data_IF_974225327220
#
_entry.id   IF_974225327220
#
_cell.length_a   1.000
_cell.length_b   1.000
_cell.length_c   1.000
_cell.angle_alpha   90.00
_cell.angle_beta   90.00
_cell.angle_gamma   90.00
#
_symmetry.space_group_name_H-M   'P 1'
#
loop_
_entity.id
_entity.type
_entity.pdbx_description
1 polymer ?
#
# COMPACT_ATOMS: atom_id res chain seq x y z
N UNK A 1 3.88 -6.12 15.78
CA UNK A 1 3.11 -5.61 14.53
C UNK A 1 2.52 -4.29 15.54
N UNK A 2 1.48 -4.38 16.34
CA UNK A 2 0.75 -3.43 17.16
C UNK A 2 2.00 -2.59 17.84
N UNK A 3 3.40 -3.00 18.39
CA UNK A 3 3.87 -2.21 19.04
C UNK A 3 4.98 -1.28 17.82
N UNK A 4 5.34 -1.76 16.49
CA UNK A 4 6.18 -1.01 15.99
C UNK A 4 4.79 0.24 15.31
N UNK A 5 3.39 -0.23 14.99
CA UNK A 5 2.39 0.80 14.76
C UNK A 5 2.31 1.86 15.92
N UNK A 6 2.23 1.38 17.08
CA UNK A 6 2.20 1.95 18.04
C UNK A 6 4.01 2.90 18.35
N UNK A 7 5.09 2.62 18.48
CA UNK A 7 6.10 3.55 18.59
C UNK A 7 6.31 4.64 17.15
N UNK A 8 5.31 4.27 15.92
CA UNK A 8 6.20 5.11 14.62
C UNK A 8 4.96 5.91 14.36
N UNK A 9 3.34 5.68 14.41
CA UNK A 9 2.29 6.16 14.20
C UNK A 9 1.53 6.81 15.74
N UNK A 10 2.08 6.08 16.60
CA UNK A 10 1.49 6.30 17.94
C UNK A 10 -0.76 6.10 18.20
N UNK A 11 -0.74 5.13 17.25
CA UNK A 11 -2.33 4.91 16.76
C UNK A 11 -1.94 3.37 16.47
N UNK A 12 -2.92 2.07 17.06
CA UNK A 12 -3.05 0.71 17.10
C UNK A 12 -3.80 0.53 15.50
N UNK A 13 -4.52 1.41 15.41
CA UNK A 13 -5.15 1.49 14.08
C UNK A 13 -4.09 1.20 12.36
N UNK A 14 -3.06 1.62 12.89
CA UNK A 14 -2.33 1.70 11.66
C UNK A 14 -1.25 0.20 11.71
N UNK A 15 -1.49 -0.55 12.34
CA UNK A 15 -1.04 -2.17 12.17
C UNK A 15 -0.60 -2.64 10.88
N UNK A 16 -2.02 -2.28 10.19
CA UNK A 16 -2.39 -2.54 9.02
C UNK A 16 -1.46 -1.83 7.69
N UNK A 17 -1.03 -0.68 7.90
CA UNK A 17 0.03 0.17 7.14
C UNK A 17 1.38 -0.46 7.28
N UNK A 18 1.79 -0.61 8.58
CA UNK A 18 2.78 -1.01 8.99
C UNK A 18 3.36 -2.35 8.24
N UNK A 19 2.11 -3.45 8.10
CA UNK A 19 2.70 -4.52 7.20
C UNK A 19 1.98 -4.64 5.92
N UNK A 20 1.83 -3.60 5.24
CA UNK A 20 1.83 -2.95 3.95
C UNK A 20 3.45 -2.88 3.25
N UNK A 21 4.10 -2.13 4.20
CA UNK A 21 4.80 -1.44 4.44
C UNK A 21 6.01 -2.97 4.52
N UNK A 22 6.20 -3.53 5.09
CA UNK A 22 6.60 -4.93 5.25
C UNK A 22 6.16 -5.99 4.31
N UNK A 23 5.14 -5.99 3.74
CA UNK A 23 4.76 -6.66 2.16
C UNK A 23 5.74 -6.02 1.06
N UNK A 24 5.43 -4.71 1.33
CA UNK A 24 6.73 -3.96 -0.08
C UNK A 24 7.92 -4.22 -0.21
N UNK A 25 7.99 -3.99 0.99
CA UNK A 25 9.90 -4.35 1.67
C UNK A 25 10.28 -5.98 0.58
N UNK A 26 9.54 -6.83 1.38
CA UNK A 26 9.47 -8.32 1.07
C UNK A 26 9.47 -8.55 -1.17
N UNK A 27 8.64 -7.74 -1.21
CA UNK A 27 8.13 -7.85 -2.76
C UNK A 27 9.54 -7.03 -3.60
N UNK A 28 10.19 -6.03 -2.70
CA UNK A 28 11.26 -5.42 -3.66
C UNK A 28 10.63 -4.40 -3.97
N UNK A 29 9.34 -3.78 -4.21
CA UNK A 29 8.42 -2.75 -4.79
C UNK A 29 9.29 -1.47 -4.36
N UNK A 30 9.23 -0.46 -4.59
CA UNK A 30 9.15 0.81 -4.24
C UNK A 30 8.41 1.35 -3.23
N UNK A 31 8.68 2.05 -2.44
CA UNK A 31 7.87 2.65 -1.27
C UNK A 31 7.21 3.85 -1.67
N UNK A 32 7.44 4.57 -2.20
CA UNK A 32 6.89 5.87 -3.28
C UNK A 32 5.80 5.30 -3.74
N UNK A 33 5.66 3.92 -4.32
CA UNK A 33 4.07 3.63 -4.97
C UNK A 33 3.29 3.38 -3.87
N UNK A 34 3.76 2.75 -2.58
CA UNK A 34 2.81 2.90 -1.01
C UNK A 34 2.35 3.69 -0.46
N UNK A 35 3.19 5.30 -0.67
CA UNK A 35 3.00 6.22 0.12
C UNK A 35 2.34 7.05 -0.99
N UNK A 36 2.01 7.06 -2.05
CA UNK A 36 0.78 7.71 -2.80
C UNK A 36 -0.21 7.49 -2.89
N UNK A 37 -0.27 5.46 -3.11
CA UNK A 37 -1.38 5.05 -2.67
C UNK A 37 -2.19 5.11 -1.60
N UNK A 38 -1.18 5.28 -0.59
CA UNK A 38 -1.85 5.72 1.25
C UNK A 38 -2.34 7.28 1.16
N UNK A 39 -1.41 8.14 0.46
CA UNK A 39 -1.90 9.44 0.10
C UNK A 39 -3.54 9.44 -0.33
N UNK A 40 -3.73 8.79 -1.45
CA UNK A 40 -4.63 8.78 -2.42
C UNK A 40 -6.12 8.10 -1.42
N UNK A 41 -5.44 7.36 -0.82
CA UNK A 41 -6.38 6.42 -0.23
C UNK A 41 -7.56 7.03 1.13
N UNK A 42 -6.30 7.98 1.89
CA UNK A 42 -6.35 8.50 2.64
C UNK A 42 -6.83 9.95 2.78
N UNK A 43 -6.38 10.63 1.73
CA UNK A 43 -6.57 11.98 1.12
C UNK A 43 -8.05 12.80 2.00
N UNK A 44 -9.59 12.07 2.14
CA UNK A 44 -10.41 12.88 2.59
C UNK A 44 -10.59 12.56 4.22
N UNK A 45 -9.56 12.24 4.88
CA UNK A 45 -9.13 12.06 6.37
C UNK A 45 -8.28 12.90 6.61
N UNK A 46 -7.48 13.95 5.96
CA UNK A 46 -6.80 15.17 6.24
C UNK A 46 -5.59 14.76 6.65
N UNK A 47 -4.56 15.53 6.40
CA UNK A 47 -2.85 15.51 6.10
C UNK A 47 -2.35 14.47 7.58
N UNK A 48 -3.02 14.97 8.55
CA UNK A 48 -2.18 14.03 9.67
C UNK A 48 -2.58 12.41 9.89
N UNK A 49 -4.04 11.84 9.05
CA UNK A 49 -3.63 10.63 9.14
C UNK A 49 -3.37 9.87 8.10
N UNK A 50 -3.23 10.55 7.04
CA UNK A 50 -2.24 10.44 5.64
C UNK A 50 -0.55 10.30 6.28
N UNK A 51 -0.34 11.23 6.77
CA UNK A 51 1.31 11.01 7.47
C UNK A 51 1.45 10.27 8.68
N UNK A 52 0.52 10.01 9.16
CA UNK A 52 0.72 8.79 10.36
C UNK A 52 0.41 7.23 9.86
N UNK A 53 -0.33 6.95 8.11
CA UNK A 53 0.14 5.96 7.78
C UNK A 53 0.94 5.71 6.90
N UNK A 54 1.71 6.45 6.28
CA UNK A 54 3.04 6.96 5.47
C UNK A 54 4.20 6.48 6.20
N UNK A 55 4.24 6.68 7.63
CA UNK A 55 4.84 6.79 9.11
C UNK A 55 4.93 5.18 9.11
N UNK A 56 4.08 4.88 10.06
CA UNK A 56 3.70 3.34 9.97
C UNK A 56 4.03 2.79 9.03
N UNK A 57 3.96 2.70 7.28
CA UNK A 57 4.11 1.97 6.37
C UNK A 57 6.16 2.06 6.11
N UNK A 58 6.52 3.13 6.50
CA UNK A 58 7.68 3.25 6.34
C UNK A 58 8.47 2.52 7.58
N UNK A 59 8.32 2.68 8.91
CA UNK A 59 8.73 1.36 9.87
C UNK A 59 8.55 0.64 9.26
N UNK A 60 7.66 -0.47 9.01
CA UNK A 60 7.39 -1.67 8.40
C UNK A 60 8.31 -2.15 7.25
N UNK A 61 8.30 -1.10 6.61
CA UNK A 61 9.32 -1.39 5.10
C UNK A 61 10.73 -1.34 5.53
N UNK A 62 11.64 -0.41 6.45
CA UNK A 62 12.66 -0.30 6.89
C UNK A 62 12.77 -1.46 8.03
N UNK A 63 11.98 -1.85 8.49
CA UNK A 63 12.42 -3.00 9.81
C UNK A 63 12.59 -4.72 8.64
N UNK A 64 12.09 -4.73 7.47
CA UNK A 64 12.21 -5.41 6.99
C UNK A 64 12.87 -5.88 6.03
N UNK A 65 13.18 -4.52 5.33
CA UNK A 65 14.70 -4.36 4.29
C UNK A 65 15.93 -4.66 5.54
N UNK A 66 15.94 -4.77 6.63
CA UNK A 66 17.37 -4.45 7.88
C UNK A 66 16.84 -5.85 8.37
N UNK A 67 16.15 -6.61 8.15
CA UNK A 67 15.90 -8.40 8.70
C UNK A 67 15.90 -8.88 7.37
N UNK A 68 15.22 -8.43 6.41
CA UNK A 68 15.32 -9.91 5.12
C UNK A 68 15.83 -9.77 3.90
N UNK A 69 16.73 -8.16 3.87
CA UNK A 69 17.59 -7.87 2.45
C UNK A 69 18.30 -9.30 2.23
N UNK A 70 18.68 -9.59 1.19
CA UNK A 70 19.57 -10.54 0.71
C UNK A 70 19.02 -12.34 1.16
N UNK A 71 18.06 -11.99 2.31
CA UNK A 71 17.74 -13.76 2.87
C UNK A 71 16.76 -14.05 2.38
N UNK A 72 15.38 -13.23 1.46
CA UNK A 72 14.30 -14.16 1.22
C UNK A 72 14.11 -14.75 -0.10
N UNK A 73 14.43 -16.00 -0.15
CA UNK A 73 14.31 -17.01 -1.05
C UNK A 73 13.01 -16.72 -2.43
N UNK A 74 12.18 -16.21 -2.03
CA UNK A 74 10.88 -15.41 -2.49
C UNK A 74 10.54 -14.23 -2.73
N UNK A 75 11.36 -13.75 -2.33
CA UNK A 75 11.40 -11.72 -1.96
C UNK A 75 11.79 -11.71 -3.74
N UNK A 76 12.40 -11.86 -4.65
CA UNK A 76 12.41 -11.80 -6.09
C UNK A 76 11.04 -11.48 -6.91
N UNK A 77 10.11 -11.28 -5.99
CA UNK A 77 9.40 -10.32 -7.44
C UNK A 77 9.62 -8.78 -7.79
N UNK A 78 10.60 -8.40 -8.46
CA UNK A 78 11.11 -7.37 -8.87
C UNK A 78 9.66 -7.37 -10.07
N UNK A 79 8.50 -6.55 -9.71
CA UNK A 79 7.43 -6.14 -11.08
C UNK A 79 8.20 -5.13 -11.65
N UNK A 80 9.09 -5.65 -12.62
CA UNK A 80 9.06 -4.36 -13.99
C UNK A 80 7.72 -3.30 -13.83
N UNK A 81 8.22 -2.02 -13.44
CA UNK A 81 6.89 -0.70 -13.25
C UNK A 81 6.39 -1.09 -15.01
N UNK A 82 5.80 -1.60 -14.92
CA UNK A 82 4.86 -1.79 -16.47
C UNK A 82 4.23 -0.05 -16.71
N UNK A 83 4.75 0.63 -17.74
CA UNK A 83 3.84 1.71 -17.84
C UNK A 83 2.40 1.81 -17.95
N UNK A 84 1.62 2.23 -17.56
CA UNK A 84 0.33 2.45 -17.13
C UNK A 84 -0.32 2.31 -18.17
N UNK A 85 -0.53 1.12 -18.94
CA UNK A 85 -2.00 1.14 -19.86
C UNK A 85 -3.11 1.23 -19.35
N UNK A 86 -4.00 2.07 -19.82
CA UNK A 86 -5.34 2.60 -19.16
C UNK A 86 -5.61 1.28 -18.88
N UNK A 87 -5.95 0.93 -17.57
CA UNK A 87 -6.68 -0.20 -17.24
C UNK A 87 -7.23 0.36 -16.01
N UNK A 88 -8.55 0.05 -15.65
CA UNK A 88 -9.38 0.35 -15.08
C UNK A 88 -9.78 -0.67 -13.85
N UNK A 89 -9.69 -0.44 -12.31
CA UNK A 89 -9.79 -1.50 -11.40
C UNK A 89 -10.87 -1.30 -10.85
N UNK A 90 -11.88 -2.39 -11.27
CA UNK A 90 -13.38 -2.32 -11.01
C UNK A 90 -13.65 -4.03 -10.06
N UNK A 91 -14.58 -3.99 -9.52
CA UNK A 91 -15.48 -5.33 -9.18
C UNK A 91 -16.23 -5.54 -10.21
N UNK A 92 -16.98 -6.96 -10.36
CA UNK A 92 -17.88 -7.18 -10.78
C UNK A 92 -19.13 -6.58 -10.68
N UNK A 93 -19.73 -5.56 -9.78
CA UNK A 93 -20.69 -5.28 -9.55
C UNK A 93 -20.67 -4.00 -10.39
N UNK A 94 -19.50 -3.37 -10.22
CA UNK A 94 -19.04 -2.11 -10.84
C UNK A 94 -19.52 -1.81 -12.20
N UNK A 95 -18.68 -3.15 -12.98
CA UNK A 95 -18.64 -3.33 -14.31
C UNK A 95 -19.97 -3.69 -14.93
N UNK A 96 -20.91 -4.03 -14.02
CA UNK A 96 -22.30 -4.40 -14.69
C UNK A 96 -22.73 -3.01 -14.42
N UNK A 97 -22.81 -1.80 -13.51
CA UNK A 97 -23.71 -0.77 -13.41
C UNK A 97 -23.01 -0.26 -14.14
N UNK A 98 -21.31 0.06 -14.68
CA UNK A 98 -20.56 0.91 -15.58
C UNK A 98 -21.14 0.04 -17.10
N UNK A 99 -21.81 -0.83 -17.37
CA UNK A 99 -21.88 -0.91 -18.48
C UNK A 99 -23.38 -0.90 -19.10
N UNK A 100 -24.27 -0.91 -17.79
CA UNK A 100 -25.77 -0.52 -18.23
C UNK A 100 -25.61 0.96 -18.37
N UNK A 101 -24.85 2.07 -17.86
CA UNK A 101 -25.09 3.75 -17.40
C UNK A 101 -24.36 3.33 -19.28
N UNK A 102 -23.06 2.82 -19.56
CA UNK A 102 -22.82 2.90 -21.25
C UNK A 102 -24.23 2.24 -22.31
N UNK A 103 -24.51 1.40 -21.97
CA UNK A 103 -25.70 0.73 -22.84
C UNK A 103 -27.00 2.28 -22.81
N UNK A 104 -26.98 3.44 -22.26
CA UNK A 104 -28.38 3.99 -22.34
C UNK A 104 -29.09 3.28 -21.51
N UNK A 105 -29.19 2.16 -20.54
CA UNK A 105 -30.25 1.92 -19.89
C UNK A 105 -30.46 2.51 -18.45
#
# INVERSE_FOLDING_TARGET
MEKLALDSAQNKLMVNSAACGVCFSLMEYDFDALADTLGDLFALKGDPVVEANIRAARAGYDQAEREFKGVCPYCALHQKVQQAKGRMLMTGSEAAGYGSLISGL
#
